data_IF_494519420982
#
_entry.id   IF_494519420982
#
_cell.length_a   1.000
_cell.length_b   1.000
_cell.length_c   1.000
_cell.angle_alpha   90.00
_cell.angle_beta   90.00
_cell.angle_gamma   90.00
#
_symmetry.space_group_name_H-M   'P 1'
#
loop_
_entity.id
_entity.type
_entity.pdbx_description
1 polymer ?
#
# COMPACT_ATOMS: atom_id res chain seq x y z
N UNK A 1 40.86 3.50 -55.21
CA UNK A 1 40.22 2.54 -54.60
C UNK A 1 40.24 3.40 -53.62
N UNK A 2 38.10 2.92 -53.11
CA UNK A 2 37.59 3.75 -51.84
C UNK A 2 37.34 2.82 -51.11
N UNK A 3 38.31 2.87 -49.76
CA UNK A 3 37.75 1.92 -48.65
C UNK A 3 36.20 2.45 -47.75
N UNK A 4 35.07 1.76 -48.24
CA UNK A 4 34.07 1.88 -47.36
C UNK A 4 34.20 1.40 -45.50
N UNK A 5 34.76 1.82 -45.21
CA UNK A 5 34.04 2.00 -43.65
C UNK A 5 32.58 1.79 -43.14
N UNK A 6 32.66 0.51 -42.82
CA UNK A 6 31.22 0.57 -42.29
C UNK A 6 31.39 0.43 -40.85
N UNK A 7 30.41 1.72 -40.24
CA UNK A 7 30.68 1.81 -38.88
C UNK A 7 29.31 0.75 -38.38
N UNK A 8 29.80 0.08 -37.97
CA UNK A 8 28.18 -1.08 -37.18
C UNK A 8 27.97 -0.48 -35.75
N UNK A 9 27.21 0.29 -35.84
CA UNK A 9 26.73 0.97 -34.58
C UNK A 9 26.15 0.05 -33.57
N UNK A 10 26.56 -0.64 -32.72
CA UNK A 10 26.23 -1.37 -31.52
C UNK A 10 25.34 -0.55 -30.47
N UNK A 11 23.97 -0.84 -30.50
CA UNK A 11 23.20 -0.05 -30.10
C UNK A 11 22.82 -1.09 -28.70
N UNK A 12 23.87 -0.58 -27.49
CA UNK A 12 23.42 -1.21 -26.37
C UNK A 12 21.68 -0.50 -25.98
N UNK A 13 21.06 -1.79 -25.94
CA UNK A 13 19.87 -1.86 -25.19
C UNK A 13 20.30 -1.82 -23.58
N UNK A 14 20.29 -0.65 -23.04
CA UNK A 14 20.13 -0.79 -21.91
C UNK A 14 19.21 -1.27 -21.52
N UNK A 15 18.58 -2.57 -20.93
CA UNK A 15 17.53 -2.73 -20.38
C UNK A 15 17.67 -2.13 -19.17
N UNK A 16 17.10 -1.79 -18.29
CA UNK A 16 16.88 -1.21 -16.73
C UNK A 16 16.30 -2.06 -16.35
N UNK A 17 16.34 -2.69 -16.04
CA UNK A 17 15.69 -3.86 -14.65
C UNK A 17 15.43 -2.89 -13.73
N UNK A 18 14.01 -2.09 -14.02
CA UNK A 18 13.42 -1.55 -13.01
C UNK A 18 12.96 -2.70 -11.54
N UNK A 19 13.94 -2.56 -11.03
CA UNK A 19 14.05 -3.73 -9.84
C UNK A 19 12.50 -2.84 -8.74
N UNK A 20 11.90 -3.61 -9.01
CA UNK A 20 10.71 -3.15 -7.85
C UNK A 20 11.05 -2.88 -6.73
N UNK A 21 11.15 -2.04 -5.81
CA UNK A 21 11.59 -1.84 -4.35
C UNK A 21 10.64 -2.45 -3.54
N UNK A 22 10.90 -3.66 -2.64
CA UNK A 22 10.47 -3.95 -1.43
C UNK A 22 9.25 -3.03 -0.64
N UNK A 23 8.38 -2.93 -0.25
CA UNK A 23 7.65 -2.34 0.71
C UNK A 23 8.36 -1.98 2.21
N UNK A 24 9.31 -2.45 2.28
CA UNK A 24 10.34 -2.42 3.59
C UNK A 24 9.57 -3.99 4.34
N UNK A 25 9.74 -3.78 5.53
CA UNK A 25 8.80 -4.95 6.61
C UNK A 25 7.72 -4.34 7.30
N UNK A 26 6.99 -5.10 8.10
CA UNK A 26 5.83 -4.67 8.90
C UNK A 26 5.99 -4.69 9.94
N UNK A 27 5.15 -4.37 10.89
CA UNK A 27 5.57 -4.24 12.30
C UNK A 27 6.04 -5.19 13.44
N UNK A 28 6.22 -6.74 12.46
CA UNK A 28 6.61 -7.72 13.09
C UNK A 28 7.92 -8.25 12.66
N UNK A 29 8.56 -6.80 11.71
CA UNK A 29 10.25 -6.75 10.80
C UNK A 29 10.08 -8.17 10.19
N UNK A 30 8.52 -8.57 9.50
CA UNK A 30 8.95 -9.67 8.23
C UNK A 30 8.74 -8.92 6.41
N UNK A 31 9.38 -9.38 6.04
CA UNK A 31 9.13 -8.64 4.99
C UNK A 31 8.18 -8.64 4.00
N UNK A 32 7.77 -7.68 3.34
CA UNK A 32 6.18 -7.10 2.47
C UNK A 32 7.15 -7.61 1.11
N UNK A 33 6.82 -8.96 0.67
CA UNK A 33 7.78 -8.90 -0.80
C UNK A 33 6.67 -8.48 -1.98
N UNK A 34 7.78 -7.95 -2.70
CA UNK A 34 6.41 -7.22 -3.99
C UNK A 34 5.10 -8.32 -4.95
N UNK A 35 5.61 -9.54 -4.56
CA UNK A 35 4.45 -10.12 -5.20
C UNK A 35 3.17 -10.20 -3.95
N UNK A 36 3.05 -9.39 -3.56
CA UNK A 36 1.79 -8.99 -2.43
C UNK A 36 1.18 -7.87 -2.55
N UNK A 37 1.67 -6.93 -3.45
CA UNK A 37 1.73 -5.98 -3.89
C UNK A 37 1.18 -5.50 -5.34
N UNK A 38 2.08 -6.33 -5.98
CA UNK A 38 2.06 -6.22 -7.40
C UNK A 38 0.54 -7.09 -7.85
N UNK A 39 -0.20 -6.38 -9.33
CA UNK A 39 -1.19 -6.79 -9.68
C UNK A 39 -2.32 -7.08 -8.36
N UNK A 40 -2.23 -6.30 -7.26
CA UNK A 40 -3.11 -6.28 -6.49
C UNK A 40 -3.99 -5.21 -6.25
N UNK A 41 -5.36 -5.31 -5.56
CA UNK A 41 -5.85 -3.64 -5.10
C UNK A 41 -5.17 -3.61 -3.88
N UNK A 42 -5.02 -2.58 -3.42
CA UNK A 42 -4.38 -1.86 -2.16
C UNK A 42 -5.22 -0.84 -1.24
N UNK A 43 -5.70 -1.03 -0.37
CA UNK A 43 -6.47 -0.54 1.08
C UNK A 43 -5.32 0.35 1.86
N UNK A 44 -4.67 1.09 1.39
CA UNK A 44 -4.27 1.75 2.43
C UNK A 44 -4.68 2.89 3.13
N UNK A 45 -4.30 2.26 4.73
CA UNK A 45 -5.19 3.45 5.56
C UNK A 45 -4.29 4.15 6.47
N UNK A 46 -3.62 5.24 6.63
CA UNK A 46 -3.32 5.87 7.74
C UNK A 46 -3.67 6.54 8.90
N UNK A 47 -3.10 5.84 10.25
CA UNK A 47 -3.55 6.42 11.35
C UNK A 47 -2.39 6.35 12.34
N UNK A 48 -2.60 6.90 13.68
CA UNK A 48 -2.10 7.25 14.69
C UNK A 48 -2.89 6.27 15.94
N UNK A 49 -1.67 6.20 17.30
CA UNK A 49 -2.48 6.06 18.19
C UNK A 49 -3.27 6.49 18.90
N UNK A 50 -3.48 8.47 18.82
CA UNK A 50 -4.01 9.24 19.74
C UNK A 50 -5.17 9.27 18.75
N UNK A 51 -5.27 9.23 17.41
CA UNK A 51 -6.07 8.99 16.38
C UNK A 51 -7.22 8.35 16.79
N UNK A 52 -8.58 8.92 17.96
CA UNK A 52 -9.67 8.35 18.55
C UNK A 52 -10.61 7.93 16.92
N UNK A 53 -10.96 8.59 16.18
CA UNK A 53 -11.86 7.83 15.03
C UNK A 53 -11.17 6.95 14.31
N UNK A 54 -9.91 6.40 14.57
CA UNK A 54 -9.12 5.35 14.16
C UNK A 54 -9.22 4.57 14.81
N UNK A 55 -9.06 4.39 15.83
CA UNK A 55 -9.59 3.29 16.82
C UNK A 55 -10.72 2.65 17.06
N UNK A 56 -11.63 3.43 16.38
CA UNK A 56 -13.14 2.69 15.98
C UNK A 56 -12.87 2.13 14.48
N UNK A 57 -11.93 2.44 13.72
CA UNK A 57 -12.01 2.05 12.05
C UNK A 57 -11.29 0.71 12.13
N UNK A 58 -10.54 0.57 13.27
CA UNK A 58 -9.19 -0.71 13.28
C UNK A 58 -10.03 -1.97 12.65
N UNK A 59 -11.34 -2.44 13.76
CA UNK A 59 -12.08 -3.41 13.88
C UNK A 59 -13.00 -3.60 12.57
N UNK A 60 -13.58 -2.42 11.85
CA UNK A 60 -13.68 -2.84 9.95
C UNK A 60 -13.04 -2.73 9.25
N UNK A 61 -11.17 -2.36 9.96
CA UNK A 61 -10.42 -3.01 8.61
C UNK A 61 -9.85 -4.36 8.89
N UNK A 62 -9.65 -4.80 10.11
CA UNK A 62 -9.62 -5.66 10.54
C UNK A 62 -10.68 -7.26 9.67
N UNK A 63 -11.32 -6.41 9.91
CA UNK A 63 -12.74 -7.37 9.07
C UNK A 63 -12.54 -7.79 7.55
N UNK A 64 -12.17 -6.37 7.25
CA UNK A 64 -12.16 -6.24 6.16
C UNK A 64 -10.81 -7.14 5.15
N UNK A 65 -9.84 -7.22 5.94
CA UNK A 65 -8.74 -7.89 5.55
C UNK A 65 -9.01 -8.95 5.60
N UNK A 66 -9.74 -9.92 7.12
CA UNK A 66 -9.95 -11.39 7.06
C UNK A 66 -11.17 -12.01 5.57
N UNK A 67 -11.91 -11.03 5.47
CA UNK A 67 -12.95 -11.17 4.35
C UNK A 67 -12.02 -11.07 2.82
N UNK A 68 -11.33 -10.12 3.01
CA UNK A 68 -10.74 -10.11 1.43
C UNK A 68 -9.41 -10.83 0.95
N UNK A 69 -9.20 -11.51 2.25
CA UNK A 69 -7.49 -12.47 2.03
C UNK A 69 -8.15 -13.07 0.90
N UNK A 70 -6.81 -13.27 0.07
CA UNK A 70 -7.01 -14.47 -1.76
C UNK A 70 -7.90 -13.60 -2.17
N UNK A 71 -8.53 -12.68 -1.77
CA UNK A 71 -9.23 -11.93 -3.20
C UNK A 71 -8.72 -10.66 -3.90
N UNK A 72 -7.42 -10.84 -4.27
CA UNK A 72 -6.98 -9.84 -4.94
C UNK A 72 -6.75 -8.39 -4.55
N UNK A 73 -7.69 -8.44 -3.01
CA UNK A 73 -6.87 -6.93 -1.98
C UNK A 73 -6.13 -6.98 -0.83
N UNK A 74 -5.22 -6.04 -0.89
CA UNK A 74 -4.89 -6.11 0.50
C UNK A 74 -4.59 -5.18 1.41
N UNK A 75 -5.11 -4.65 2.49
CA UNK A 75 -5.34 -4.10 3.55
C UNK A 75 -3.66 -3.73 4.05
N UNK A 76 -3.03 -2.80 3.87
CA UNK A 76 -1.88 -2.04 5.08
C UNK A 76 -2.01 -0.74 5.57
N UNK A 77 -1.56 -1.03 7.17
CA UNK A 77 -1.43 0.22 7.74
C UNK A 77 0.01 0.74 7.49
N UNK A 78 -0.42 2.22 7.82
CA UNK A 78 0.84 3.45 7.86
C UNK A 78 0.70 4.01 8.94
N UNK A 79 1.40 3.59 9.97
CA UNK A 79 1.64 4.75 11.22
C UNK A 79 2.28 6.38 10.79
N UNK A 80 1.13 7.06 11.37
CA UNK A 80 1.50 8.93 10.71
C UNK A 80 2.46 9.15 11.41
N UNK A 81 3.09 8.63 12.36
CA UNK A 81 4.03 9.35 13.47
C UNK A 81 5.52 8.63 12.92
N UNK A 82 5.46 8.00 11.97
CA UNK A 82 6.72 7.12 11.28
C UNK A 82 7.16 6.11 12.52
N UNK A 83 6.94 5.64 13.14
CA UNK A 83 7.20 4.95 14.09
C UNK A 83 7.36 3.87 13.28
N UNK A 84 9.08 2.85 14.03
CA UNK A 84 9.19 1.73 13.60
C UNK A 84 9.83 0.90 14.70
N UNK A 85 9.92 -0.32 14.39
CA UNK A 85 10.16 -1.59 15.35
C UNK A 85 9.78 -1.89 16.26
N UNK A 86 10.24 -1.81 17.85
CA UNK A 86 9.40 -2.06 18.99
C UNK A 86 8.30 -0.89 19.00
N UNK A 87 8.24 0.35 18.75
CA UNK A 87 6.82 1.89 18.78
C UNK A 87 6.04 1.33 17.84
N UNK A 88 6.29 0.86 16.93
CA UNK A 88 5.17 0.08 15.43
C UNK A 88 4.55 -0.77 16.15
N UNK A 89 5.25 -1.60 16.84
CA UNK A 89 4.77 -2.53 17.18
C UNK A 89 4.22 -2.51 18.23
N UNK A 90 4.25 -2.08 19.34
CA UNK A 90 3.69 -1.80 20.56
C UNK A 90 2.40 -1.00 19.88
N UNK A 91 2.39 -0.05 19.27
CA UNK A 91 1.23 0.93 19.09
C UNK A 91 0.09 0.40 18.12
N UNK A 92 0.27 -0.38 17.18
CA UNK A 92 -0.25 -1.51 16.32
C UNK A 92 -1.07 -2.43 17.61
N UNK A 93 -0.28 -3.64 18.35
CA UNK A 93 -1.13 -4.12 19.22
C UNK A 93 -1.76 -3.75 20.18
N UNK A 94 -1.34 -2.48 20.42
CA UNK A 94 -2.74 -1.81 21.41
C UNK A 94 -3.83 -1.50 20.75
N UNK A 95 -3.90 -0.99 19.45
CA UNK A 95 -5.26 -1.03 18.82
C UNK A 95 -5.87 -1.86 18.30
N UNK A 96 -4.93 -3.54 18.57
CA UNK A 96 -5.69 -4.49 17.83
C UNK A 96 -5.56 -4.79 16.17
N UNK A 97 -4.68 -3.93 15.68
CA UNK A 97 -4.21 -4.04 14.02
C UNK A 97 -3.81 -5.75 13.89
N UNK A 98 -4.82 -6.25 13.17
CA UNK A 98 -4.51 -7.49 12.84
C UNK A 98 -3.91 -7.46 11.51
N UNK A 99 -3.91 -6.55 10.25
CA UNK A 99 -3.29 -6.66 9.07
C UNK A 99 -2.02 -5.73 9.11
N UNK A 100 -0.98 -6.25 8.24
CA UNK A 100 0.16 -5.51 8.11
C UNK A 100 0.36 -4.00 7.59
N UNK A 101 1.12 -3.75 9.05
CA UNK A 101 1.66 -1.96 9.06
C UNK A 101 3.17 -1.92 8.28
N UNK A 102 3.10 -0.96 7.43
CA UNK A 102 4.54 -0.78 6.70
C UNK A 102 5.33 0.01 7.85
N UNK A 103 6.65 -0.54 8.30
CA UNK A 103 7.53 0.40 8.53
C UNK A 103 8.07 1.66 7.61
N UNK A 104 8.02 1.24 6.30
CA UNK A 104 8.08 2.48 5.67
C UNK A 104 6.92 2.88 4.71
N UNK A 105 6.45 4.64 4.08
CA UNK A 105 5.70 5.10 4.35
C UNK A 105 5.69 4.94 2.61
N UNK A 106 4.57 4.01 1.44
CA UNK A 106 4.43 3.82 0.43
C UNK A 106 3.81 5.29 -0.17
N UNK A 107 3.62 6.41 0.24
CA UNK A 107 3.28 7.71 -0.60
C UNK A 107 4.02 8.03 -1.84
N UNK A 108 5.58 8.00 -1.69
CA UNK A 108 6.31 7.91 -2.92
C UNK A 108 6.03 7.05 -4.11
N UNK A 109 5.94 5.69 -3.49
CA UNK A 109 5.58 5.13 -4.57
C UNK A 109 4.24 4.83 -5.48
N UNK A 110 3.03 4.89 -4.66
CA UNK A 110 2.14 5.20 -5.22
C UNK A 110 1.44 6.94 -5.56
N UNK A 111 2.48 7.65 -5.74
CA UNK A 111 2.39 9.09 -5.55
C UNK A 111 1.08 9.59 -5.11
N UNK A 112 0.78 8.82 -3.58
CA UNK A 112 -0.14 9.12 -2.22
C UNK A 112 0.06 10.74 -2.04
N UNK A 113 -1.10 11.47 -2.33
CA UNK A 113 -1.17 12.94 -2.04
C UNK A 113 -0.89 13.01 -0.03
N UNK A 114 -0.18 14.27 0.06
CA UNK A 114 -0.15 14.24 1.47
C UNK A 114 -1.34 14.31 2.66
N UNK A 115 -1.34 13.26 3.43
CA UNK A 115 -2.47 13.33 4.74
C UNK A 115 -2.30 14.36 5.34
N UNK A 116 -3.38 14.90 5.65
CA UNK A 116 -3.79 16.34 6.38
C UNK A 116 -4.53 16.01 7.48
N UNK A 117 -4.92 15.21 7.75
CA UNK A 117 -6.29 14.15 8.39
C UNK A 117 -6.00 13.08 8.94
N UNK A 118 -6.62 12.89 10.03
CA UNK A 118 -6.59 11.00 10.11
C UNK A 118 -8.00 10.64 10.41
N UNK A 119 -8.24 9.46 10.45
CA UNK A 119 -8.24 8.14 9.94
C UNK A 119 -8.15 8.76 7.93
N UNK A 120 -7.43 8.63 6.91
CA UNK A 120 -7.11 8.73 5.89
C UNK A 120 -7.04 7.19 5.39
N UNK A 121 -7.84 6.68 4.12
CA UNK A 121 -7.36 5.43 3.24
C UNK A 121 -7.39 5.83 2.06
N UNK A 122 -6.71 5.25 1.24
CA UNK A 122 -6.29 4.94 -0.03
C UNK A 122 -6.40 4.13 -0.50
N UNK A 123 -6.94 4.08 -1.91
CA UNK A 123 -7.19 2.79 -2.41
C UNK A 123 -6.72 3.09 -3.57
N UNK A 124 -5.78 2.14 -4.08
CA UNK A 124 -4.79 2.00 -5.16
C UNK A 124 -5.23 0.76 -6.10
N UNK A 125 -4.92 1.02 -7.60
CA UNK A 125 -5.82 -0.26 -8.72
C UNK A 125 -4.41 -1.14 -8.97
N UNK A 126 -4.28 -2.61 -9.43
CA UNK A 126 -3.39 -3.18 -9.64
C UNK A 126 -2.54 -2.73 -10.34
N UNK A 127 -2.71 -1.91 -11.09
CA UNK A 127 -1.29 -1.03 -12.07
C UNK A 127 -0.44 -0.18 -10.97
N UNK A 128 -1.31 0.35 -9.68
CA UNK A 128 0.09 0.97 -8.56
C UNK A 128 -0.58 2.63 -8.74
N UNK A 129 -2.30 2.66 -9.36
CA UNK A 129 -2.66 3.76 -9.76
C UNK A 129 -3.26 4.57 -8.00
N UNK A 130 -3.23 5.26 -7.95
CA UNK A 130 -3.96 5.90 -6.97
C UNK A 130 -5.88 6.44 -7.71
N UNK A 131 -6.57 4.90 -6.96
CA UNK A 131 -8.37 5.45 -7.35
C UNK A 131 -9.22 6.53 -6.95
N UNK A 132 -9.56 6.41 -5.77
CA UNK A 132 -9.75 6.79 -4.40
C UNK A 132 -9.13 7.11 -3.15
N UNK A 133 -9.69 8.12 -2.73
CA UNK A 133 -9.23 8.62 -1.33
C UNK A 133 -10.44 8.96 -0.50
N UNK A 134 -10.58 8.09 0.68
CA UNK A 134 -11.54 8.27 1.82
C UNK A 134 -10.97 8.99 3.06
N UNK A 135 -11.89 9.96 3.33
CA UNK A 135 -11.41 10.58 4.87
C UNK A 135 -12.36 10.43 5.80
N UNK A 136 -11.53 10.46 6.16
CA UNK A 136 -12.53 10.34 7.64
C UNK A 136 -12.86 8.60 8.36
N UNK A 137 -13.21 8.10 9.51
CA UNK A 137 -13.76 7.04 9.77
C UNK A 137 -14.57 6.55 8.66
N UNK A 138 -14.16 5.29 8.45
CA UNK A 138 -14.86 4.16 7.39
C UNK A 138 -15.45 2.97 8.37
N UNK A 139 -16.50 2.30 7.11
CA UNK A 139 -17.23 1.06 7.58
C UNK A 139 -16.18 0.10 6.52
N UNK A 140 -16.18 -0.81 7.02
CA UNK A 140 -16.13 -2.49 6.10
C UNK A 140 -16.90 -2.26 4.62
N UNK A 141 -18.23 -2.10 4.84
CA UNK A 141 -19.20 -1.74 3.82
C UNK A 141 -18.53 -0.66 2.75
N UNK A 142 -18.06 0.33 3.22
CA UNK A 142 -17.95 1.58 2.91
C UNK A 142 -16.84 1.98 1.68
N UNK A 143 -15.89 0.79 2.38
CA UNK A 143 -14.65 0.52 1.51
C UNK A 143 -14.59 -0.61 0.28
N UNK A 144 -15.01 -1.78 1.07
CA UNK A 144 -16.01 -2.50 -0.74
C UNK A 144 -16.31 -1.64 -1.64
N UNK A 145 -17.93 -0.73 -1.18
CA UNK A 145 -18.35 -0.08 -2.06
C UNK A 145 -17.23 0.60 -2.81
N UNK A 146 -16.24 1.50 -2.13
CA UNK A 146 -15.29 2.35 -2.85
C UNK A 146 -14.50 1.40 -4.01
N UNK A 147 -14.65 0.18 -3.80
CA UNK A 147 -13.43 -0.50 -4.16
C UNK A 147 -14.11 -0.85 -5.67
N UNK A 148 -15.73 -1.40 -5.22
CA UNK A 148 -16.23 -2.15 -6.24
C UNK A 148 -16.58 -0.41 -7.61
N UNK A 149 -16.93 0.76 -6.93
CA UNK A 149 -17.26 1.49 -7.81
C UNK A 149 -15.60 1.53 -8.34
N UNK A 150 -14.54 1.61 -8.13
CA UNK A 150 -13.07 1.91 -8.87
C UNK A 150 -12.67 0.62 -9.88
N UNK A 151 -13.75 -0.34 -9.25
CA UNK A 151 -13.59 -1.44 -10.74
C UNK A 151 -12.98 -3.08 -10.15
N UNK A 152 -13.60 -2.53 -8.56
CA UNK A 152 -12.64 -4.25 -8.17
C UNK A 152 -14.40 -5.01 -8.40
N UNK A 153 -14.07 -6.05 -8.32
CA UNK A 153 -15.32 -7.47 -8.14
C UNK A 153 -14.84 -8.25 -7.47
N UNK A 154 -15.49 -8.79 -6.66
CA UNK A 154 -15.52 -9.90 -5.91
C UNK A 154 -15.21 -11.43 -6.92
N UNK A 155 -14.59 -12.62 -6.52
CA UNK A 155 -14.35 -13.69 -7.53
C UNK A 155 -15.24 -14.34 -7.62
#
# INVERSE_FOLDING_TARGET
>A
MLKKYLIISLFFILSACDRAQPLGVDQHGVLIPEALVTDQWLVINYWAIWCAPCRKEVPELNALHQQLEGQGVRVLGVNYDQLQGEELLADSQQLGIEFPVLSVDPAARFNLPQTHGLPATYIVDPQGVLVSQLRGEQTKQAIIEALGAAGWSAP
#
